data_IF_577984635777
#
_entry.id   IF_577984635777
#
_cell.length_a   1.000
_cell.length_b   1.000
_cell.length_c   1.000
_cell.angle_alpha   90.00
_cell.angle_beta   90.00
_cell.angle_gamma   90.00
#
_symmetry.space_group_name_H-M   'P 1'
#
loop_
_entity.id
_entity.type
_entity.pdbx_description
1 polymer ?
#
# COMPACT_ATOMS: atom_id res chain seq x y z
N UNK A 1 9.38 -3.25 14.75
CA UNK A 1 8.83 -2.21 14.52
C UNK A 1 8.18 -2.18 13.14
N UNK A 2 7.64 -1.42 12.77
CA UNK A 2 6.59 -1.31 11.42
C UNK A 2 6.46 0.12 10.74
N UNK A 3 5.77 0.23 9.62
CA UNK A 3 5.99 1.39 9.02
C UNK A 3 4.93 1.12 8.39
N UNK A 4 3.68 2.42 8.83
CA UNK A 4 2.66 2.43 7.82
C UNK A 4 2.39 3.53 7.31
N UNK A 5 1.92 3.59 5.92
CA UNK A 5 1.70 4.06 4.55
C UNK A 5 0.46 4.20 4.06
N UNK A 6 0.65 5.28 3.10
CA UNK A 6 -0.80 5.17 2.28
C UNK A 6 0.02 4.69 0.82
N UNK A 7 -1.22 3.55 0.39
CA UNK A 7 -0.58 3.02 -1.02
C UNK A 7 -0.87 3.80 -2.05
N UNK A 8 -0.21 3.55 -3.15
CA UNK A 8 0.69 4.49 -4.30
C UNK A 8 -0.61 4.59 -5.00
N UNK A 9 -1.42 3.51 -5.32
CA UNK A 9 -2.38 2.78 -6.23
C UNK A 9 -3.81 3.17 -6.10
N UNK A 10 -4.01 2.65 -4.38
CA UNK A 10 -5.42 2.48 -4.26
C UNK A 10 -5.37 3.43 -2.51
N UNK A 11 -6.72 3.26 -2.32
CA UNK A 11 -7.03 4.29 -1.27
C UNK A 11 -7.14 3.72 -0.07
N UNK A 12 -6.24 2.32 0.11
CA UNK A 12 -5.61 1.63 1.34
C UNK A 12 -4.31 2.04 2.06
N UNK A 13 -3.75 1.57 3.03
CA UNK A 13 -3.30 1.51 3.73
C UNK A 13 -1.82 0.51 3.43
N UNK A 14 -0.87 0.51 3.81
CA UNK A 14 0.78 -0.50 3.77
C UNK A 14 1.44 -0.63 4.83
N UNK A 15 1.47 -1.87 5.29
CA UNK A 15 2.23 -1.93 6.40
C UNK A 15 3.29 -2.59 6.24
N UNK A 16 4.64 -2.64 6.70
CA UNK A 16 5.72 -2.88 5.65
C UNK A 16 6.83 -3.33 7.34
N UNK A 17 7.29 -4.57 7.40
CA UNK A 17 8.51 -4.75 8.22
C UNK A 17 9.47 -3.48 7.98
N UNK A 18 10.29 -3.11 8.67
CA UNK A 18 11.41 -2.23 9.39
C UNK A 18 12.29 -2.83 8.23
N UNK A 19 12.77 -3.90 8.35
CA UNK A 19 13.58 -4.29 7.46
C UNK A 19 13.47 -4.13 6.23
N UNK A 20 12.37 -4.65 5.58
CA UNK A 20 11.60 -4.40 4.21
C UNK A 20 11.34 -2.92 3.97
N UNK A 21 11.19 -1.98 4.65
CA UNK A 21 10.82 -0.48 4.37
C UNK A 21 12.04 -0.06 4.03
N UNK A 22 13.68 -0.24 4.92
CA UNK A 22 14.74 0.16 4.55
C UNK A 22 15.13 -0.25 3.92
N UNK A 23 15.41 -1.24 2.98
CA UNK A 23 15.71 -1.84 1.63
C UNK A 23 14.41 -0.93 0.73
N UNK A 24 13.41 -0.77 0.35
CA UNK A 24 12.83 -0.30 -0.48
C UNK A 24 12.90 1.57 -0.63
N UNK A 25 13.57 2.16 0.46
CA UNK A 25 13.66 3.79 0.97
C UNK A 25 14.63 4.05 0.10
N UNK A 26 15.69 2.96 0.34
CA UNK A 26 16.87 3.23 -0.38
C UNK A 26 17.24 3.11 -1.40
N UNK A 27 16.06 2.03 -2.14
CA UNK A 27 15.90 2.33 -3.94
C UNK A 27 15.18 3.95 -3.92
N UNK A 28 14.31 3.95 -3.50
CA UNK A 28 13.88 5.64 -3.50
C UNK A 28 14.40 6.47 -3.68
N UNK A 29 15.24 6.32 -2.79
CA UNK A 29 16.30 7.83 -2.25
C UNK A 29 17.55 7.71 -3.38
N UNK A 30 17.40 6.78 -3.56
CA UNK A 30 18.30 6.36 -4.96
C UNK A 30 18.25 6.74 -6.15
N UNK A 31 17.20 7.57 -6.89
CA UNK A 31 16.24 7.93 -7.68
C UNK A 31 17.27 9.64 -7.80
N UNK A 32 17.24 10.14 -8.80
CA UNK A 32 17.88 11.17 -9.83
C UNK A 32 16.73 12.38 -9.28
N UNK A 33 17.23 13.15 -8.15
CA UNK A 33 16.51 14.06 -7.65
C UNK A 33 16.83 15.34 -8.38
N UNK A 34 17.66 15.64 -9.15
CA UNK A 34 17.49 16.89 -9.99
C UNK A 34 16.43 16.81 -11.04
N UNK A 35 15.48 15.93 -11.44
CA UNK A 35 14.05 15.21 -11.91
C UNK A 35 13.24 15.54 -11.05
N UNK A 36 12.52 16.76 -12.09
CA UNK A 36 11.05 17.52 -11.06
C UNK A 36 10.09 15.91 -11.07
N UNK A 37 9.67 14.81 -11.71
CA UNK A 37 9.16 14.08 -11.73
C UNK A 37 9.70 12.95 -10.73
N UNK A 38 11.15 12.81 -10.45
CA UNK A 38 10.97 11.94 -9.19
C UNK A 38 11.36 12.38 -7.81
N UNK A 39 11.26 14.01 -7.65
CA UNK A 39 11.32 14.95 -6.70
C UNK A 39 9.44 14.43 -6.16
N UNK A 40 8.74 14.59 -7.17
CA UNK A 40 7.42 14.83 -7.14
C UNK A 40 6.57 13.36 -6.30
N UNK A 41 7.48 12.02 -7.06
CA UNK A 41 7.64 10.62 -6.71
C UNK A 41 7.40 10.47 -4.74
N UNK A 42 8.96 11.08 -4.85
CA UNK A 42 9.40 10.57 -3.36
C UNK A 42 8.40 12.14 -2.27
N UNK A 43 8.31 12.72 -2.63
CA UNK A 43 7.14 13.30 -1.87
C UNK A 43 5.68 12.68 -1.41
N UNK A 44 5.11 12.01 -2.69
CA UNK A 44 4.10 11.42 -2.53
C UNK A 44 4.34 9.84 -1.84
N UNK A 45 5.42 9.32 -2.20
CA UNK A 45 5.64 8.36 -1.93
C UNK A 45 5.48 8.40 -0.31
N UNK A 46 6.00 8.76 0.09
CA UNK A 46 6.54 9.40 1.80
C UNK A 46 5.71 10.06 2.78
N UNK A 47 4.95 11.17 1.60
CA UNK A 47 3.66 11.22 2.65
C UNK A 47 2.76 10.40 3.46
N UNK A 48 2.43 10.71 4.60
CA UNK A 48 2.07 10.29 5.36
C UNK A 48 2.34 8.84 6.32
N UNK A 49 3.42 8.50 5.81
CA UNK A 49 4.24 7.96 7.02
C UNK A 49 4.97 7.77 8.16
N UNK A 50 4.52 7.01 8.84
CA UNK A 50 4.36 6.51 10.55
C UNK A 50 5.16 5.41 10.56
N UNK A 51 6.33 5.49 11.65
CA UNK A 51 6.65 4.59 12.23
C UNK A 51 6.04 4.13 13.38
N UNK A 52 5.57 2.63 13.73
CA UNK A 52 4.34 2.10 14.82
C UNK A 52 5.01 0.79 15.19
N UNK A 53 4.83 0.56 16.65
CA UNK A 53 4.92 -0.25 17.46
C UNK A 53 3.59 -0.96 17.41
N UNK A 54 3.46 -2.41 17.69
CA UNK A 54 2.12 -3.06 18.51
C UNK A 54 2.91 -2.94 20.09
N UNK A 55 1.52 -2.62 20.57
CA UNK A 55 1.25 -2.81 21.59
C UNK A 55 1.11 -3.90 22.32
N UNK A 56 1.53 -4.45 23.95
CA UNK A 56 1.53 -5.50 24.35
C UNK A 56 0.25 -6.57 24.09
N UNK A 57 -0.62 -6.23 23.53
CA UNK A 57 -1.97 -7.08 23.01
C UNK A 57 -1.57 -7.28 21.18
N UNK A 58 -0.58 -6.84 20.76
CA UNK A 58 -0.56 -7.40 19.49
C UNK A 58 -1.16 -6.08 18.20
N UNK A 59 -2.16 -5.30 18.92
CA UNK A 59 -2.32 -3.84 18.41
C UNK A 59 -1.63 -2.94 18.17
N UNK A 60 -2.01 -2.13 16.77
CA UNK A 60 -1.66 -1.04 16.42
C UNK A 60 -2.54 0.19 16.13
N UNK A 61 -2.11 1.17 16.72
CA UNK A 61 -3.19 2.34 16.14
C UNK A 61 -2.88 2.90 15.07
N UNK A 62 -3.90 2.78 14.20
CA UNK A 62 -3.87 4.05 13.08
C UNK A 62 -4.26 5.49 12.85
N UNK A 63 -3.21 5.90 12.55
CA UNK A 63 -3.17 7.35 12.75
C UNK A 63 -4.33 8.13 12.15
N UNK A 64 -5.04 9.13 12.61
CA UNK A 64 -6.55 9.76 12.10
C UNK A 64 -6.15 10.22 10.87
N UNK A 65 -5.10 10.75 10.14
CA UNK A 65 -4.67 11.25 8.60
C UNK A 65 -5.02 9.72 7.76
N UNK A 66 -4.29 8.63 8.36
CA UNK A 66 -4.55 7.83 7.15
C UNK A 66 -5.81 6.75 7.55
N UNK A 67 -6.63 6.42 8.57
CA UNK A 67 -8.20 6.49 8.89
C UNK A 67 -8.79 7.39 7.60
N UNK A 68 -8.68 8.75 7.30
CA UNK A 68 -9.27 9.52 6.26
C UNK A 68 -8.86 8.84 5.09
N UNK A 69 -7.89 9.34 4.83
CA UNK A 69 -7.26 8.45 3.19
C UNK A 69 -7.84 7.05 2.98
N UNK A 70 -7.77 6.43 3.88
CA UNK A 70 -7.86 4.94 3.21
C UNK A 70 -9.61 4.98 3.66
N UNK A 71 -10.77 5.63 4.38
CA UNK A 71 -12.05 5.59 4.62
C UNK A 71 -12.48 4.62 5.73
N UNK A 72 -11.43 4.29 6.02
CA UNK A 72 -11.41 3.08 7.45
C UNK A 72 -12.94 3.44 8.31
N UNK A 73 -13.72 2.56 8.35
CA UNK A 73 -15.03 2.96 9.11
C UNK A 73 -14.57 2.24 10.37
N UNK A 74 -15.14 1.27 10.42
CA UNK A 74 -14.90 -0.04 11.50
C UNK A 74 -14.05 -1.23 11.17
N UNK A 75 -14.28 -1.86 10.25
CA UNK A 75 -13.81 -3.43 10.18
C UNK A 75 -13.04 -3.11 8.59
N UNK A 76 -11.90 -3.81 9.05
CA UNK A 76 -10.71 -3.98 8.27
C UNK A 76 -10.41 -5.24 7.24
N UNK A 77 -10.13 -5.33 6.27
CA UNK A 77 -9.48 -6.63 5.42
C UNK A 77 -8.04 -6.02 5.71
N UNK A 78 -7.45 -6.96 5.92
CA UNK A 78 -5.92 -7.69 5.80
C UNK A 78 -5.78 -7.97 4.27
N UNK A 79 -5.09 -8.33 3.21
CA UNK A 79 -4.77 -8.52 2.25
C UNK A 79 -3.20 -8.41 2.03
N UNK A 80 -2.50 -9.50 1.77
CA UNK A 80 -0.68 -9.72 1.31
C UNK A 80 -0.73 -9.23 0.15
N UNK A 81 0.72 -8.65 -0.25
CA UNK A 81 1.37 -8.31 -1.53
C UNK A 81 2.38 -8.47 -1.38
N UNK A 82 3.07 -9.57 -1.89
CA UNK A 82 4.70 -10.06 -1.82
C UNK A 82 5.08 -9.95 -0.60
N UNK A 83 5.45 -8.88 -0.04
CA UNK A 83 6.30 -8.79 1.42
C UNK A 83 5.40 -7.93 2.26
N UNK A 84 4.57 -7.04 1.44
CA UNK A 84 4.13 -6.49 2.55
C UNK A 84 1.94 -6.80 2.71
N UNK A 85 1.28 -5.97 3.75
CA UNK A 85 0.21 -5.89 4.11
C UNK A 85 -0.21 -4.62 3.68
N UNK A 86 -1.68 -4.96 3.23
CA UNK A 86 -2.35 -3.85 3.23
C UNK A 86 -3.70 -4.11 3.82
N UNK A 87 -4.06 -3.09 4.70
CA UNK A 87 -4.90 -2.30 5.18
C UNK A 87 -6.24 -2.04 4.90
N UNK A 88 -7.27 -2.86 4.42
CA UNK A 88 -8.31 -1.89 3.50
C UNK A 88 -9.38 -1.54 4.66
N UNK A 89 -10.38 -0.66 4.45
CA UNK A 89 -11.72 -0.50 4.77
C UNK A 89 -12.37 -2.28 4.38
N UNK A 90 -13.03 -2.88 5.23
CA UNK A 90 -13.66 -3.99 4.72
C UNK A 90 -14.58 -3.65 3.29
N UNK A 91 -15.53 -2.75 3.76
CA UNK A 91 -16.52 -2.79 2.17
C UNK A 91 -15.92 -1.75 1.09
N UNK A 92 -14.16 -1.13 0.82
CA UNK A 92 -13.88 -0.81 -0.08
C UNK A 92 -13.30 -1.72 -0.44
N UNK A 93 -12.25 -2.92 0.21
CA UNK A 93 -12.09 -3.93 -0.35
C UNK A 93 -12.74 -5.00 -0.82
N UNK A 94 -13.82 -5.16 -0.40
CA UNK A 94 -15.05 -5.90 -1.60
C UNK A 94 -14.93 -5.16 -2.51
N UNK A 95 -15.53 -3.93 -2.69
CA UNK A 95 -15.86 -3.24 -4.07
C UNK A 95 -14.46 -2.88 -5.02
N UNK A 96 -13.63 -3.12 -3.97
CA UNK A 96 -12.26 -3.12 -5.12
C UNK A 96 -12.07 -4.47 -5.76
N UNK A 97 -12.57 -5.37 -5.21
CA UNK A 97 -12.22 -7.29 -6.26
C UNK A 97 -13.70 -7.68 -6.72
N UNK A 98 -14.53 -6.82 -5.96
CA UNK A 98 -15.82 -6.89 -7.27
C UNK A 98 -16.31 -6.05 -8.25
N UNK A 99 -15.19 -5.84 -8.34
CA UNK A 99 -15.28 -5.69 -10.74
C UNK A 99 -15.54 -6.47 -11.09
N UNK A 100 -16.00 -6.48 -12.73
CA UNK A 100 -16.46 -7.07 -13.42
C UNK A 100 -16.00 -7.84 -13.56
N UNK A 101 -16.64 -9.61 -13.43
CA UNK A 101 -15.32 -10.96 -13.77
C UNK A 101 -14.63 -10.85 -15.23
N UNK A 102 -15.29 -10.45 -16.10
CA UNK A 102 -14.70 -10.02 -17.25
C UNK A 102 -14.15 -9.40 -17.66
N UNK A 103 -13.86 -8.14 -16.37
CA UNK A 103 -12.68 -7.25 -16.70
C UNK A 103 -11.54 -8.09 -15.89
N UNK A 104 -11.85 -8.53 -15.08
CA UNK A 104 -10.82 -9.35 -14.57
C UNK A 104 -9.74 -10.86 -15.30
N UNK A 105 -10.68 -11.44 -15.93
CA UNK A 105 -10.27 -11.99 -17.11
C UNK A 105 -9.40 -11.44 -18.50
N UNK A 106 -9.72 -10.54 -18.38
CA UNK A 106 -9.04 -9.81 -19.52
C UNK A 106 -7.70 -9.13 -18.94
N UNK A 107 -7.84 -8.56 -18.01
CA UNK A 107 -6.90 -7.75 -17.38
C UNK A 107 -5.40 -9.36 -17.07
N UNK A 108 -5.98 -10.43 -16.73
CA UNK A 108 -5.27 -11.31 -16.68
C UNK A 108 -4.92 -12.12 -17.52
N UNK A 109 -5.62 -11.99 -18.70
CA UNK A 109 -4.70 -12.27 -20.03
C UNK A 109 -3.77 -10.97 -20.34
N UNK A 110 -4.15 -10.16 -20.03
CA UNK A 110 -3.09 -9.00 -20.58
C UNK A 110 -2.13 -9.30 -19.79
N UNK A 111 -1.53 -9.19 -18.81
CA UNK A 111 -0.77 -9.52 -17.49
C UNK A 111 -0.02 -10.74 -17.34
N UNK A 112 -0.94 -11.97 -17.85
CA UNK A 112 -0.12 -13.01 -17.37
C UNK A 112 -0.04 -13.69 -19.50
N UNK A 113 -0.97 -13.30 -19.97
CA UNK A 113 -0.61 -14.55 -21.15
C UNK A 113 -0.09 -13.53 -22.40
N UNK A 114 0.78 -12.54 -21.85
CA UNK A 114 1.52 -11.89 -23.45
C UNK A 114 3.10 -12.21 -22.68
N UNK A 115 3.58 -12.99 -21.74
CA UNK A 115 4.51 -13.43 -20.94
C UNK A 115 5.27 -14.76 -21.83
N UNK A 116 4.85 -15.48 -22.27
CA UNK A 116 4.96 -16.79 -23.08
C UNK A 116 6.02 -16.57 -24.39
N UNK A 117 6.30 -15.45 -24.88
CA UNK A 117 7.37 -15.51 -25.74
C UNK A 117 8.63 -15.63 -25.16
#
# INVERSE_FOLDING_TARGET
GFVLKRAVFQNCLELYPLAQWEELIKKVNSLNRFKKKNNDFIRRFTAGVKFIELDGNGRLLIPKDLIEFSNINRDVTLSTSVNIIEIWDKSSYEKAIADSRDDFAQLAEEVMGGDEE
#
